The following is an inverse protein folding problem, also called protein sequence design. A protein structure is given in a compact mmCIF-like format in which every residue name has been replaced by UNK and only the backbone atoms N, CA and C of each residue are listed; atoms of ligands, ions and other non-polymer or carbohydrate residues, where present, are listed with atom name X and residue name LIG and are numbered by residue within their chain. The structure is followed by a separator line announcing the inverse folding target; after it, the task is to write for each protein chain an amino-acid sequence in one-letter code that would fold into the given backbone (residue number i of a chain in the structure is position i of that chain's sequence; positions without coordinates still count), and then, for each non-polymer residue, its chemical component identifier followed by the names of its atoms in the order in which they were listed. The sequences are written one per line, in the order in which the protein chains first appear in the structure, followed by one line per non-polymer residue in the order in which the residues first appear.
data_IF_163779786050
#
_entry.id   IF_163779786050
#
_cell.length_a   1.000
_cell.length_b   1.000
_cell.length_c   1.000
_cell.angle_alpha   90.00
_cell.angle_beta   90.00
_cell.angle_gamma   90.00
#
_symmetry.space_group_name_H-M   'P 1'
#
loop_
_entity.id
_entity.type
_entity.pdbx_description
1 polymer ?
#
# COMPACT_ATOMS: atom_id res chain seq x y z
N UNK A 1 -11.31 -1.20 15.55
CA UNK A 1 -10.21 -1.97 16.38
C UNK A 1 -10.35 -2.33 18.25
N UNK A 2 -10.10 -3.48 18.37
CA UNK A 2 -9.85 -3.51 19.90
C UNK A 2 -8.09 -4.15 20.11
N UNK A 3 -7.60 -3.56 21.44
CA UNK A 3 -6.27 -4.18 21.71
C UNK A 3 -6.81 -4.89 22.97
N UNK A 4 -6.29 -6.03 22.85
CA UNK A 4 -6.79 -6.84 24.30
C UNK A 4 -5.39 -7.35 25.00
N UNK A 5 -5.20 -7.34 26.02
CA UNK A 5 -4.50 -8.75 26.57
C UNK A 5 -4.45 -10.15 26.75
N UNK A 6 -4.68 -10.67 25.38
CA UNK A 6 -4.71 -12.14 24.95
C UNK A 6 -4.22 -12.68 24.04
N UNK A 7 -3.43 -13.94 24.16
CA UNK A 7 -3.08 -14.57 22.48
C UNK A 7 -4.06 -15.24 21.63
N UNK A 8 -5.42 -15.48 22.12
CA UNK A 8 -6.49 -16.01 21.50
C UNK A 8 -7.22 -14.58 21.37
N UNK A 9 -8.06 -14.25 19.97
CA UNK A 9 -9.22 -13.14 19.75
C UNK A 9 -10.33 -13.50 20.59
N UNK A 10 -10.87 -12.35 21.37
CA UNK A 10 -11.82 -12.82 22.25
C UNK A 10 -13.33 -13.39 20.95
N UNK A 11 -14.42 -14.16 21.72
CA UNK A 11 -15.38 -14.06 20.63
C UNK A 11 -16.07 -13.19 19.95
N UNK A 12 -15.88 -13.31 18.24
CA UNK A 12 -17.12 -12.36 17.91
C UNK A 12 -15.44 -11.36 16.98
N UNK A 13 -14.52 -11.88 17.19
CA UNK A 13 -12.84 -11.07 16.75
C UNK A 13 -12.15 -11.97 15.90
N UNK A 14 -11.20 -11.37 15.03
CA UNK A 14 -10.54 -11.83 14.13
C UNK A 14 -8.83 -11.48 14.35
N UNK A 15 -7.92 -12.30 14.16
CA UNK A 15 -6.87 -11.38 13.99
C UNK A 15 -6.44 -10.61 12.93
N UNK A 16 -5.96 -9.73 12.92
CA UNK A 16 -5.69 -8.88 11.62
C UNK A 16 -4.25 -8.88 11.72
N UNK A 17 -4.28 -10.42 11.13
CA UNK A 17 -2.78 -10.87 10.62
C UNK A 17 -2.56 -11.41 9.48
N UNK A 18 -3.23 -11.31 8.66
CA UNK A 18 -3.18 -11.41 6.92
C UNK A 18 -3.50 -12.60 6.48
N UNK A 19 -4.08 -13.16 7.45
CA UNK A 19 -4.73 -14.56 7.73
C UNK A 19 -5.36 -14.69 6.25
N UNK A 20 -5.69 -15.92 5.33
CA UNK A 20 -6.93 -16.31 4.86
C UNK A 20 -8.06 -16.55 5.46
N UNK A 21 -9.46 -16.47 5.06
CA UNK A 21 -10.64 -16.86 5.68
C UNK A 21 -11.41 -17.05 4.70
N UNK A 22 -12.44 -17.94 4.79
CA UNK A 22 -13.59 -18.38 3.71
C UNK A 22 -14.89 -16.79 3.69
N UNK A 23 -14.86 -16.59 2.61
CA UNK A 23 -16.50 -16.04 2.27
C UNK A 23 -17.54 -16.06 2.66
N UNK A 24 -17.74 -17.04 2.36
CA UNK A 24 -19.26 -17.36 3.16
C UNK A 24 -19.43 -17.43 4.66
N UNK A 25 -18.48 -17.79 5.31
CA UNK A 25 -18.24 -17.81 6.33
C UNK A 25 -18.42 -16.29 7.01
N UNK A 26 -17.35 -15.35 6.88
CA UNK A 26 -17.54 -14.27 7.02
C UNK A 26 -17.83 -12.92 6.19
N UNK A 27 -18.91 -13.28 5.45
CA UNK A 27 -19.76 -12.73 4.36
C UNK A 27 -19.65 -10.98 4.71
N UNK A 28 -20.23 -10.84 5.70
CA UNK A 28 -20.55 -9.01 5.84
C UNK A 28 -18.98 -8.22 6.38
N UNK A 29 -17.84 -9.07 6.80
CA UNK A 29 -16.71 -8.65 6.63
C UNK A 29 -16.03 -8.39 5.30
N UNK A 30 -15.98 -10.35 4.70
CA UNK A 30 -15.84 -10.17 3.17
C UNK A 30 -16.20 -8.33 2.01
N UNK A 31 -17.85 -8.48 2.83
CA UNK A 31 -18.41 -7.19 2.00
C UNK A 31 -18.03 -5.91 2.55
N UNK A 32 -17.60 -6.18 3.48
CA UNK A 32 -16.59 -4.79 4.12
C UNK A 32 -15.42 -4.56 3.73
N UNK A 33 -14.86 -5.61 3.41
CA UNK A 33 -12.95 -5.33 3.40
C UNK A 33 -12.92 -5.58 1.94
N UNK A 34 -13.71 -5.75 1.26
CA UNK A 34 -13.68 -5.96 -0.12
C UNK A 34 -14.85 -5.61 -1.11
N UNK A 35 -16.04 -5.03 -0.81
CA UNK A 35 -16.82 -5.03 -1.38
C UNK A 35 -17.47 -2.84 -1.05
N UNK A 36 -16.70 -2.27 -1.66
CA UNK A 36 -17.91 -0.96 -2.37
C UNK A 36 -17.29 -1.23 -3.89
N UNK A 37 -16.19 -0.94 -4.34
CA UNK A 37 -15.93 -1.62 -5.40
C UNK A 37 -14.87 -2.70 -5.56
N UNK A 38 -14.75 -4.02 -6.08
CA UNK A 38 -13.49 -4.66 -5.82
C UNK A 38 -13.54 -6.21 -6.39
N UNK A 39 -14.54 -6.86 -5.42
CA UNK A 39 -14.76 -8.23 -5.56
C UNK A 39 -16.17 -8.24 -6.67
N UNK A 40 -16.60 -7.42 -7.63
CA UNK A 40 -17.19 -7.87 -8.45
C UNK A 40 -16.35 -7.99 -9.74
N UNK A 41 -16.16 -8.97 -10.60
CA UNK A 41 -15.19 -9.06 -11.40
C UNK A 41 -15.35 -7.16 -12.74
N UNK A 42 -14.58 -6.69 -13.09
CA UNK A 42 -14.27 -5.24 -13.79
C UNK A 42 -13.71 -5.62 -14.95
N UNK A 43 -14.25 -5.33 -16.10
CA UNK A 43 -13.89 -5.40 -17.14
C UNK A 43 -12.66 -4.34 -17.35
N UNK A 44 -11.23 -4.58 -17.92
CA UNK A 44 -10.60 -3.64 -18.98
C UNK A 44 -9.94 -4.40 -20.21
N UNK A 45 -9.19 -3.47 -21.05
CA UNK A 45 -8.15 -3.59 -21.74
C UNK A 45 -6.87 -3.62 -22.07
N UNK A 46 -6.10 -3.98 -22.03
CA UNK A 46 -4.68 -4.02 -22.07
C UNK A 46 -3.90 -3.76 -23.60
N UNK A 47 -3.05 -3.28 -23.60
CA UNK A 47 -2.09 -2.59 -24.88
C UNK A 47 -0.82 -4.02 -25.06
N UNK A 48 -0.38 -4.09 -26.04
CA UNK A 48 0.83 -5.22 -26.32
C UNK A 48 1.74 -4.25 -25.97
N UNK A 49 2.72 -4.18 -25.38
CA UNK A 49 3.48 -2.55 -24.88
C UNK A 49 4.71 -3.05 -23.85
N UNK A 50 6.15 -2.48 -23.59
CA UNK A 50 7.09 -1.98 -22.88
C UNK A 50 7.02 -0.53 -22.05
N UNK A 51 6.32 -0.22 -20.94
CA UNK A 51 5.35 -1.09 -20.13
C UNK A 51 3.70 -1.32 -20.75
N UNK A 52 3.08 -1.98 -20.33
CA UNK A 52 1.75 -2.35 -20.92
C UNK A 52 1.01 -1.42 -19.96
N UNK A 53 0.05 -0.57 -21.03
CA UNK A 53 -0.96 0.73 -20.43
C UNK A 53 -1.92 -0.39 -20.09
N UNK A 54 -2.70 -0.39 -18.81
CA UNK A 54 -4.30 -1.08 -18.88
C UNK A 54 -5.28 0.32 -18.88
N UNK A 55 -5.99 0.01 -19.60
CA UNK A 55 -7.67 0.87 -19.40
C UNK A 55 -8.72 0.62 -18.99
N UNK A 56 -9.39 1.20 -17.89
CA UNK A 56 -10.19 1.50 -17.47
C UNK A 56 -11.19 2.52 -16.83
N UNK A 57 -11.74 3.07 -17.76
CA UNK A 57 -12.28 4.66 -17.38
C UNK A 57 -12.69 4.37 -15.70
N UNK A 58 -12.85 6.31 -15.54
CA UNK A 58 -13.14 6.00 -13.96
C UNK A 58 -13.01 4.69 -12.90
N UNK A 59 -11.96 4.37 -13.22
CA UNK A 59 -11.76 3.09 -12.26
C UNK A 59 -11.46 3.45 -11.12
N UNK A 60 -11.30 4.95 -10.53
CA UNK A 60 -11.26 5.14 -9.11
C UNK A 60 -9.73 4.46 -8.35
N UNK A 61 -9.17 4.10 -8.63
CA UNK A 61 -7.59 3.27 -8.19
C UNK A 61 -7.41 4.96 -7.63
N UNK A 62 -6.22 4.56 -6.42
CA UNK A 62 -5.43 5.78 -5.95
C UNK A 62 -3.96 5.42 -5.60
N UNK A 63 -3.51 3.53 -5.99
CA UNK A 63 -2.40 3.36 -6.36
C UNK A 63 -2.11 2.51 -4.78
N UNK A 64 -1.73 1.24 -5.52
CA UNK A 64 -1.01 0.53 -4.35
C UNK A 64 -2.74 -1.17 -4.44
N UNK A 65 -3.36 -0.37 -4.64
CA UNK A 65 -4.37 -1.91 -4.87
C UNK A 65 -3.69 -2.78 -5.19
N UNK A 66 -4.33 -4.01 -4.94
CA UNK A 66 -3.52 -5.55 -5.96
C UNK A 66 -5.27 -5.92 -6.85
N UNK A 67 -4.70 -6.10 -7.57
CA UNK A 67 -5.78 -7.02 -8.75
C UNK A 67 -5.47 -8.19 -9.57
N UNK A 68 -6.17 -9.02 -8.95
CA UNK A 68 -6.43 -10.63 -9.48
C UNK A 68 -7.00 -10.80 -11.08
N UNK A 69 -6.35 -11.27 -12.08
CA UNK A 69 -6.67 -11.15 -13.50
C UNK A 69 -7.54 -12.62 -13.88
N UNK A 70 -8.21 -12.29 -14.61
CA UNK A 70 -9.01 -13.43 -15.58
C UNK A 70 -9.53 -12.71 -16.73
N UNK A 71 -9.89 -13.64 -17.21
CA UNK A 71 -10.32 -13.67 -18.96
C UNK A 71 -10.97 -14.68 -19.34
N UNK A 72 -12.36 -14.74 -19.95
CA UNK A 72 -12.82 -15.57 -21.08
C UNK A 72 -12.04 -16.16 -22.61
N UNK A 73 -11.20 -15.51 -22.76
CA UNK A 73 -9.87 -16.47 -23.75
C UNK A 73 -8.50 -16.06 -23.14
N UNK A 74 -7.67 -15.56 -23.76
CA UNK A 74 -6.44 -15.78 -23.29
C UNK A 74 -5.76 -14.25 -22.90
N UNK A 75 -5.24 -14.18 -22.01
CA UNK A 75 -4.56 -13.04 -21.16
C UNK A 75 -3.26 -12.92 -22.61
N UNK A 76 -2.74 -11.98 -22.60
CA UNK A 76 -1.33 -11.81 -22.89
C UNK A 76 -0.50 -11.94 -22.16
N UNK A 77 1.09 -12.59 -23.02
CA UNK A 77 2.25 -12.94 -22.59
C UNK A 77 2.53 -12.17 -21.59
N UNK A 78 3.32 -12.21 -20.44
CA UNK A 78 3.87 -11.51 -19.01
C UNK A 78 2.11 -11.72 -18.13
N UNK A 79 0.95 -11.82 -18.31
CA UNK A 79 -0.11 -11.90 -17.11
C UNK A 79 -0.31 -13.08 -17.00
N UNK A 80 -0.83 -13.26 -15.39
CA UNK A 80 -1.52 -14.83 -15.67
C UNK A 80 -2.77 -14.20 -14.51
N UNK A 81 -3.74 -15.23 -14.03
CA UNK A 81 -4.86 -15.22 -13.22
C UNK A 81 -4.40 -15.62 -11.84
N UNK A 82 -3.25 -15.85 -10.80
CA UNK A 82 -3.08 -16.63 -10.41
C UNK A 82 -2.05 -15.83 -9.22
N UNK A 83 -1.57 -14.51 -10.04
CA UNK A 83 -0.53 -13.60 -9.27
C UNK A 83 -1.69 -12.25 -8.89
N UNK A 84 -1.26 -11.51 -7.83
CA UNK A 84 -1.27 -10.84 -7.30
C UNK A 84 -0.84 -9.80 -8.07
N UNK A 85 -1.56 -8.33 -8.61
CA UNK A 85 -0.78 -7.34 -9.26
C UNK A 85 -1.08 -6.15 -8.47
N UNK A 86 0.37 -5.12 -8.60
CA UNK A 86 0.25 -3.67 -7.81
C UNK A 86 -0.38 -2.76 -8.72
N UNK A 87 -1.75 -1.91 -8.54
CA UNK A 87 -1.70 -1.02 -9.64
C UNK A 87 -1.16 0.02 -8.90
N UNK A 88 -0.44 0.92 -10.09
CA UNK A 88 0.03 2.44 -9.97
C UNK A 88 -1.06 3.06 -11.23
N UNK A 89 -1.34 4.52 -10.58
CA UNK A 89 -2.36 5.04 -11.48
C UNK A 89 -1.23 5.81 -12.12
N UNK A 90 -1.89 6.06 -13.53
CA UNK A 90 -1.68 6.97 -14.21
C UNK A 90 -2.33 8.21 -14.38
N UNK A 91 -3.56 7.81 -14.54
CA UNK A 91 -4.91 9.13 -14.67
C UNK A 91 -5.99 8.48 -14.03
N UNK A 92 -7.10 8.99 -14.33
CA UNK A 92 -8.45 8.45 -13.73
C UNK A 92 -8.86 7.35 -14.47
N UNK A 93 -8.41 7.41 -15.80
CA UNK A 93 -8.77 5.90 -16.86
C UNK A 93 -7.67 5.01 -17.39
N UNK A 94 -6.54 5.30 -16.53
CA UNK A 94 -5.72 4.44 -17.27
C UNK A 94 -4.34 3.92 -15.76
N UNK A 95 -3.69 2.70 -15.80
CA UNK A 95 -2.98 2.68 -14.64
C UNK A 95 -1.86 1.66 -15.65
N UNK A 96 -0.54 1.40 -14.77
CA UNK A 96 0.15 0.10 -15.05
C UNK A 96 -0.22 -0.77 -14.13
N UNK A 97 0.30 -1.85 -14.18
CA UNK A 97 0.38 -3.29 -12.88
C UNK A 97 1.72 -3.70 -12.87
N UNK A 98 2.42 -3.99 -11.73
CA UNK A 98 3.62 -4.66 -11.58
C UNK A 98 3.68 -5.82 -10.60
N UNK A 99 4.08 -6.68 -10.60
CA UNK A 99 4.39 -7.56 -9.46
C UNK A 99 5.13 -7.71 -8.39
N UNK A 100 5.65 -6.53 -8.11
CA UNK A 100 6.48 -6.21 -6.41
C UNK A 100 8.03 -5.80 -6.96
N UNK A 101 8.02 -5.40 -8.39
CA UNK A 101 9.26 -4.92 -8.61
C UNK A 101 9.28 -3.74 -9.98
N UNK A 102 9.28 -4.20 -11.32
CA UNK A 102 9.04 -3.06 -12.26
C UNK A 102 7.28 -3.63 -12.88
N UNK A 103 7.21 -2.40 -14.02
CA UNK A 103 5.99 -2.63 -14.18
C UNK A 103 5.87 -3.25 -15.32
N UNK A 104 4.53 -4.16 -15.45
CA UNK A 104 4.40 -5.21 -16.79
C UNK A 104 4.60 -5.26 -18.10
N UNK A 105 5.36 -6.24 -18.34
CA UNK A 105 5.41 -5.93 -19.98
C UNK A 105 4.35 -6.85 -20.77
N UNK A 106 4.03 -7.01 -21.72
CA UNK A 106 2.91 -7.31 -22.31
C UNK A 106 3.31 -7.91 -23.95
N UNK A 107 3.38 -9.31 -24.23
CA UNK A 107 3.81 -9.50 -25.75
C UNK A 107 2.45 -10.61 -26.05
N UNK A 108 2.68 -11.13 -26.97
CA UNK A 108 1.82 -12.02 -28.12
C UNK A 108 0.65 -12.09 -28.17
N UNK A 109 -0.32 -12.63 -28.58
CA UNK A 109 -1.80 -12.44 -28.65
C UNK A 109 -2.51 -12.34 -27.48
N UNK A 110 -3.76 -11.68 -27.67
CA UNK A 110 -4.76 -11.84 -26.65
C UNK A 110 -6.08 -12.42 -27.04
N UNK A 111 -6.77 -12.22 -26.15
CA UNK A 111 -8.42 -13.08 -26.92
C UNK A 111 -9.73 -13.23 -25.79
N UNK A 112 -10.88 -12.77 -26.05
CA UNK A 112 -12.06 -12.44 -24.95
C UNK A 112 -12.06 -11.23 -23.98
N UNK A 113 -12.91 -11.40 -23.06
CA UNK A 113 -12.56 -10.27 -22.05
C UNK A 113 -12.16 -10.46 -21.24
N UNK A 114 -11.06 -9.72 -20.75
CA UNK A 114 -10.76 -9.63 -19.43
C UNK A 114 -11.18 -9.08 -18.29
N UNK A 115 -10.75 -9.35 -16.95
CA UNK A 115 -11.39 -9.09 -15.70
C UNK A 115 -10.63 -8.71 -15.05
N UNK A 116 -11.00 -7.96 -13.73
CA UNK A 116 -10.05 -8.44 -12.53
C UNK A 116 -10.87 -8.14 -11.51
N UNK A 117 -10.67 -9.02 -10.21
CA UNK A 117 -10.91 -8.85 -8.86
C UNK A 117 -9.99 -7.94 -7.87
N UNK A 118 -10.40 -6.64 -7.43
CA UNK A 118 -9.54 -5.83 -6.79
C UNK A 118 -9.75 -6.08 -5.24
N UNK A 119 -8.90 -5.46 -4.30
CA UNK A 119 -8.32 -5.63 -2.77
C UNK A 119 -7.48 -5.33 -2.48
N UNK A 120 -7.47 -4.39 -1.21
CA UNK A 120 -5.98 -3.86 -0.25
C UNK A 120 -5.63 -4.83 0.35
N UNK A 121 -6.30 -6.08 0.81
CA UNK A 121 -4.84 -6.80 1.53
C UNK A 121 -4.95 -7.82 1.48
N UNK A 122 -5.27 -8.13 0.61
CA UNK A 122 -5.10 -9.88 -0.52
C UNK A 122 -6.36 -10.34 -1.17
N UNK A 123 -6.40 -11.28 -2.22
CA UNK A 123 -7.17 -11.87 -2.90
C UNK A 123 -7.71 -13.56 -2.70
N UNK A 124 -6.69 -13.87 -1.49
CA UNK A 124 -7.09 -14.79 -1.01
C UNK A 124 -6.64 -16.04 -2.38
N UNK A 125 -7.41 -17.22 -2.31
CA UNK A 125 -7.98 -17.99 -3.41
C UNK A 125 -7.96 -17.91 -4.62
N UNK A 126 -8.34 -16.75 -4.92
CA UNK A 126 -9.45 -15.79 -6.37
C UNK A 126 -10.97 -15.82 -5.99
N UNK A 127 -11.38 -17.48 -5.15
CA UNK A 127 -12.97 -17.67 -5.59
C UNK A 127 -13.46 -18.18 -3.86
N UNK A 128 -13.27 -18.31 -3.00
CA UNK A 128 -13.64 -18.90 -1.51
C UNK A 128 -13.39 -18.54 -0.58
N UNK A 129 -12.28 -17.63 -0.21
CA UNK A 129 -11.52 -17.27 0.44
C UNK A 129 -10.97 -15.81 0.29
N UNK A 130 -10.69 -15.12 1.29
CA UNK A 130 -10.08 -13.46 1.50
C UNK A 130 -8.89 -13.12 2.69
N UNK A 131 -8.05 -12.33 2.03
CA UNK A 131 -7.32 -11.91 3.72
C UNK A 131 -7.58 -10.69 4.23
N UNK A 132 -7.45 -10.76 5.33
CA UNK A 132 -7.44 -9.78 6.18
C UNK A 132 -6.48 -9.23 6.49
N UNK A 133 -6.66 -7.87 6.69
CA UNK A 133 -4.95 -6.61 6.80
C UNK A 133 -4.35 -6.98 8.01
N UNK A 134 -3.11 -7.20 7.32
CA UNK A 134 -2.00 -7.50 8.21
C UNK A 134 -1.43 -5.98 8.90
N UNK A 135 -2.22 -6.18 10.32
CA UNK A 135 -1.54 -4.95 10.99
C UNK A 135 -0.50 -5.34 12.12
N UNK A 136 0.01 -6.23 12.30
CA UNK A 136 1.21 -6.59 13.28
C UNK A 136 2.53 -5.59 13.01
N UNK A 137 2.69 -5.07 14.18
CA UNK A 137 3.98 -4.09 13.95
C UNK A 137 3.35 -2.58 13.37
N UNK A 138 2.77 -2.27 12.95
CA UNK A 138 1.47 -1.08 12.06
C UNK A 138 1.66 -0.66 13.66
N UNK A 139 2.04 0.91 12.99
CA UNK A 139 0.99 2.46 13.63
C UNK A 139 -0.36 2.58 12.91
N UNK A 140 -1.43 2.06 13.26
CA UNK A 140 -2.57 3.08 12.73
C UNK A 140 -2.19 4.64 12.90
N UNK A 141 -2.79 5.13 11.25
CA UNK A 141 -3.04 6.42 11.22
C UNK A 141 -4.12 6.55 10.55
N UNK A 142 -5.09 7.62 10.96
CA UNK A 142 -6.34 8.36 10.24
C UNK A 142 -6.06 8.44 8.77
N UNK A 143 -6.86 7.41 7.59
CA UNK A 143 -6.60 8.23 6.55
C UNK A 143 -7.40 9.28 6.18
N UNK A 144 -6.68 10.20 5.16
CA UNK A 144 -7.06 12.06 4.81
C UNK A 144 -8.22 11.96 4.83
N UNK A 145 -9.01 10.87 3.71
CA UNK A 145 -10.38 10.60 3.45
C UNK A 145 -10.70 12.12 2.89
N UNK A 146 -10.33 13.04 2.09
CA UNK A 146 -10.09 14.12 1.03
C UNK A 146 -10.33 15.25 1.72
N UNK A 147 -9.44 15.28 2.90
CA UNK A 147 -9.14 16.51 4.20
C UNK A 147 -7.88 16.95 3.61
N UNK A 148 -6.97 17.17 2.86
CA UNK A 148 -6.15 17.66 1.98
C UNK A 148 -4.83 17.49 2.95
N UNK A 149 -4.61 17.13 4.05
CA UNK A 149 -3.75 16.99 5.02
C UNK A 149 -2.25 15.88 4.72
N UNK A 150 -2.70 14.75 4.59
CA UNK A 150 -1.75 14.06 3.41
C UNK A 150 -2.31 13.10 2.30
N UNK A 151 -2.10 14.30 1.07
CA UNK A 151 -2.21 14.19 -0.25
C UNK A 151 -1.43 13.26 -0.50
N UNK A 152 -1.98 11.93 -1.27
CA UNK A 152 -1.06 11.09 -1.80
C UNK A 152 -0.87 9.61 -1.05
N UNK A 153 -1.30 9.70 0.23
CA UNK A 153 -2.01 7.85 0.72
C UNK A 153 -2.82 7.97 0.87
N UNK A 154 -3.32 6.29 0.31
CA UNK A 154 -4.18 5.89 0.07
C UNK A 154 -5.04 5.11 0.96
N UNK A 155 -6.25 4.61 1.02
CA UNK A 155 -6.73 3.66 2.50
C UNK A 155 -5.92 2.45 2.03
N UNK A 156 -5.08 1.47 3.19
CA UNK A 156 -4.62 0.64 3.38
C UNK A 156 -3.06 0.91 2.66
N UNK A 157 -2.70 1.50 2.62
CA UNK A 157 -1.18 1.92 2.28
C UNK A 157 -0.09 1.61 3.16
N UNK A 158 0.95 1.11 3.38
CA UNK A 158 1.88 1.33 4.66
C UNK A 158 3.05 2.60 4.07
N UNK A 159 3.25 3.05 5.25
CA UNK A 159 4.48 3.86 5.32
C UNK A 159 5.88 3.54 6.14
N UNK A 160 6.79 3.02 5.50
CA UNK A 160 7.88 3.38 6.43
C UNK A 160 8.52 3.85 7.25
N UNK A 161 8.58 3.74 8.50
CA UNK A 161 9.10 4.88 9.78
C UNK A 161 10.24 5.75 9.44
N UNK A 162 10.41 7.01 9.64
CA UNK A 162 11.50 8.09 9.36
C UNK A 162 12.68 7.38 10.75
N UNK A 163 13.62 7.37 9.77
CA UNK A 163 14.79 7.09 10.99
C UNK A 163 15.69 8.35 11.49
N UNK A 164 16.69 8.03 12.82
CA UNK A 164 16.94 8.98 13.08
C UNK A 164 18.86 8.62 12.85
N UNK A 165 19.47 8.99 11.97
CA UNK A 165 21.01 8.20 11.56
C UNK A 165 21.87 9.43 12.59
N UNK A 166 22.69 8.54 12.79
CA UNK A 166 23.86 9.16 12.98
C UNK A 166 24.77 8.90 12.43
N UNK A 167 25.84 9.48 11.66
CA UNK A 167 27.18 9.04 10.69
C UNK A 167 28.14 9.46 12.07
N UNK A 168 28.50 8.60 11.73
CA UNK A 168 30.38 8.64 12.27
C UNK A 168 31.12 8.83 11.14
N UNK A 169 31.52 9.66 11.34
CA UNK A 169 32.96 10.02 10.51
C UNK A 169 34.17 9.65 10.89
N UNK A 170 34.78 8.95 10.23
CA UNK A 170 36.32 8.24 10.35
C UNK A 170 37.45 9.14 10.83
N UNK A 171 37.44 10.35 10.76
CA UNK A 171 37.98 11.27 10.94
C UNK A 171 38.15 12.17 12.54
N UNK A 172 37.04 11.64 13.17
CA UNK A 172 37.29 12.31 14.66
C UNK A 172 36.66 13.70 14.72
N UNK A 173 34.75 13.81 15.62
CA UNK A 173 34.33 14.53 16.15
C UNK A 173 33.47 15.44 15.26
N UNK A 174 31.91 15.75 14.89
CA UNK A 174 30.87 15.65 15.97
C UNK A 174 30.03 14.75 15.31
N UNK A 175 29.19 13.77 16.46
CA UNK A 175 27.82 13.00 15.62
C UNK A 175 26.71 13.93 15.63
N UNK A 176 26.95 13.50 13.64
CA UNK A 176 25.40 14.65 13.07
C UNK A 176 24.41 13.71 12.99
N UNK A 177 23.63 13.99 13.78
CA UNK A 177 22.09 13.53 14.18
C UNK A 177 21.19 14.09 12.97
N UNK A 178 20.89 12.67 11.30
CA UNK A 178 20.29 13.39 10.29
C UNK A 178 19.13 12.38 10.81
N UNK A 179 17.95 13.01 10.13
CA UNK A 179 16.49 12.31 9.61
C UNK A 179 16.74 11.93 8.18
N UNK A 180 16.47 10.48 7.90
CA UNK A 180 16.22 10.24 6.46
C UNK A 180 15.23 9.32 6.48
N UNK A 181 14.87 9.42 5.18
CA UNK A 181 13.41 8.53 4.71
C UNK A 181 12.58 10.04 4.62
N UNK A 182 12.57 10.92 3.87
CA UNK A 182 11.60 11.95 3.09
C UNK A 182 11.04 11.33 1.93
N UNK A 183 9.73 11.26 1.68
CA UNK A 183 9.50 10.47 0.50
C UNK A 183 9.59 10.73 -1.04
N UNK A 184 11.22 10.73 -1.16
CA UNK A 184 11.23 10.89 -2.34
C UNK A 184 12.92 12.05 -2.59
N UNK A 185 14.11 11.59 -3.26
CA UNK A 185 15.36 11.49 -3.67
C UNK A 185 15.94 12.45 -2.79
N UNK A 186 17.30 10.89 -2.16
CA UNK A 186 18.48 11.45 -1.17
C UNK A 186 19.43 12.69 -1.46
N UNK A 187 19.39 13.54 -0.39
CA UNK A 187 20.85 14.38 0.28
C UNK A 187 20.67 14.57 1.48
N UNK A 188 22.00 14.19 1.95
CA UNK A 188 22.16 14.58 3.09
C UNK A 188 22.03 16.24 3.06
N UNK A 189 20.66 16.43 4.01
CA UNK A 189 20.67 17.67 4.62
C UNK A 189 21.78 18.18 5.36
N UNK A 190 22.14 18.76 5.15
CA UNK A 190 23.31 19.83 5.98
C UNK A 190 23.06 21.35 6.67
N UNK A 191 21.49 20.94 6.50
CA UNK A 191 21.11 21.99 7.03
C UNK A 191 20.33 21.69 8.14
N UNK A 192 20.44 20.41 8.38
CA UNK A 192 19.27 19.76 9.75
C UNK A 192 20.58 19.33 10.09
N UNK A 193 21.51 19.25 10.62
CA UNK A 193 22.67 18.55 11.86
C UNK A 193 22.78 19.20 12.91
N UNK A 194 22.14 19.03 14.29
CA UNK A 194 22.92 19.47 15.25
C UNK A 194 24.45 19.60 15.72
N UNK A 195 24.92 20.27 15.11
CA UNK A 195 26.46 20.81 15.64
C UNK A 195 27.02 21.27 17.20
N UNK A 196 26.87 20.32 18.09
CA UNK A 196 27.02 20.56 18.97
C UNK A 196 29.38 21.05 19.37
N UNK A 197 28.86 22.27 18.77
CA UNK A 197 30.41 23.16 18.79
C UNK A 197 30.40 24.47 19.99
N UNK A 198 30.83 24.61 20.63
CA UNK A 198 30.50 25.10 21.63
C UNK A 198 30.87 27.04 21.61
N UNK A 199 30.12 27.24 20.20
CA UNK A 199 30.16 28.48 19.93
C UNK A 199 28.85 29.05 20.10
N UNK A 200 28.14 30.35 20.60
CA UNK A 200 27.35 31.29 20.69
C UNK A 200 26.35 31.44 19.31
N UNK A 201 24.81 30.93 19.67
CA UNK A 201 24.02 30.91 18.15
C UNK A 201 23.02 29.44 18.06
N UNK A 202 22.66 28.80 18.92
CA UNK A 202 22.25 27.72 19.02
C UNK A 202 20.45 27.68 18.33
N UNK A 203 20.45 27.20 17.24
CA UNK A 203 18.81 26.95 17.09
C UNK A 203 18.78 25.19 17.09
N UNK A 204 17.73 25.05 17.97
CA UNK A 204 16.68 23.89 18.36
C UNK A 204 15.93 23.41 16.95
N UNK A 205 16.54 22.41 16.10
CA UNK A 205 15.73 22.20 14.80
C UNK A 205 14.76 21.21 15.48
N UNK A 206 13.24 20.92 15.74
CA UNK A 206 12.85 19.79 15.93
C UNK A 206 12.47 19.04 14.48
N UNK A 207 12.78 18.09 14.62
CA UNK A 207 12.28 16.89 13.47
C UNK A 207 11.13 16.54 13.66
N UNK A 208 10.07 16.66 13.46
CA UNK A 208 8.68 15.19 13.63
C UNK A 208 8.93 13.82 12.92
N UNK A 209 9.68 12.82 13.97
CA UNK A 209 9.69 11.37 13.62
C UNK A 209 8.40 11.05 13.83
N UNK A 210 8.34 9.60 12.81
CA UNK A 210 6.96 8.95 12.99
C UNK A 210 7.01 7.53 12.95
N UNK A 211 6.47 6.81 13.54
CA UNK A 211 6.96 5.04 13.48
C UNK A 211 6.21 4.89 11.88
N UNK A 212 7.10 3.76 11.58
CA UNK A 212 5.88 2.64 10.73
C UNK A 212 4.68 2.70 11.04
N UNK A 213 3.70 2.85 9.74
CA UNK A 213 2.25 3.19 9.90
C UNK A 213 1.68 2.62 8.61
N UNK A 214 -0.02 2.07 8.91
CA UNK A 214 -0.86 2.15 7.97
C UNK A 214 -1.87 3.19 7.80
N UNK A 215 -2.48 3.45 6.70
CA UNK A 215 -3.49 4.69 7.08
C UNK A 215 -5.07 3.97 6.66
N UNK A 216 -5.53 3.79 7.46
CA UNK A 216 -7.44 3.36 7.65
C UNK A 216 -8.27 4.38 7.78
N UNK A 217 -8.92 3.72 7.68
CA UNK A 217 -10.60 4.75 7.88
C UNK A 217 -11.21 5.22 9.42
N UNK A 218 -10.98 6.45 9.69
CA UNK A 218 -11.21 6.20 11.59
C UNK A 218 -12.69 6.28 11.47
N UNK A 219 -13.13 5.39 12.04
CA UNK A 219 -14.69 5.83 12.59
C UNK A 219 -15.50 5.26 14.32
N UNK A 220 -16.01 6.39 14.34
CA UNK A 220 -17.12 6.05 15.59
C UNK A 220 -18.19 4.93 15.39
N UNK A 221 -18.30 4.20 16.82
CA UNK A 221 -19.17 3.27 16.52
C UNK A 221 -20.51 3.95 17.26
N UNK A 222 -21.76 4.03 17.13
CA UNK A 222 -23.12 4.91 17.22
C UNK A 222 -24.19 3.77 17.50
#
# INVERSE_FOLDING_TARGET
MIHVAQNTPPAGYLKANGAEVSRSTYAALFAALVASAGFTPQTFTVNIANPAIFTKPAHGFTGGERLRLSTTGALPSGLNSTTDYFVEKIDANTFYLSSGGGRIVTSGTQSGTHSYLQSWFGLGDGTTTFNLPDLRGEFMRGWDDGRGVDVGRAMGTGQAGSEIAVVDNPNGIIPLTSVANHDGTSSYDTSYSINISAAAGRFMAYKRVRPRNVALLACIKF
#
